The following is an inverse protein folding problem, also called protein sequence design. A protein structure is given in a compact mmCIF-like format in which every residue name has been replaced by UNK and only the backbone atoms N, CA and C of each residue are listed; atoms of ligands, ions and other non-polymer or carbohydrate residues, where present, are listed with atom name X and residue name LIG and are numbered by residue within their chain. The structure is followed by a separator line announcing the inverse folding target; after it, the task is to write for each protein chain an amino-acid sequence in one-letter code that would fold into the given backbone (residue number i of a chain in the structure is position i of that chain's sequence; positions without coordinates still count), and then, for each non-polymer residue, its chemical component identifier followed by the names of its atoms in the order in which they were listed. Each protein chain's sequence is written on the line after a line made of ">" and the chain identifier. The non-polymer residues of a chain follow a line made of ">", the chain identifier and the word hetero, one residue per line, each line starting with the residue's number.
data_IF_187753999498
#
_entry.id   IF_187753999498
#
_cell.length_a   1.000
_cell.length_b   1.000
_cell.length_c   1.000
_cell.angle_alpha   90.00
_cell.angle_beta   90.00
_cell.angle_gamma   90.00
#
_symmetry.space_group_name_H-M   'P 1'
#
loop_
_entity.id
_entity.type
_entity.pdbx_description
1 polymer ?
#
# COMPACT_ATOMS: atom_id res chain seq x y z
N UNK A 1 -4.02 6.80 13.60
CA UNK A 1 -4.40 5.09 13.49
C UNK A 1 -5.37 5.00 12.28
N UNK A 2 -5.13 5.07 11.42
CA UNK A 2 -5.93 4.70 10.08
C UNK A 2 -6.93 3.67 10.14
N UNK A 3 -8.08 3.78 9.59
CA UNK A 3 -9.60 3.22 9.59
C UNK A 3 -9.15 1.96 8.37
N UNK A 4 -8.61 1.98 7.27
CA UNK A 4 -8.37 1.41 6.23
C UNK A 4 -7.40 0.39 6.71
N UNK A 5 -6.70 0.61 7.40
CA UNK A 5 -5.87 -0.60 8.22
C UNK A 5 -6.40 -1.05 8.81
N UNK A 6 -7.21 -0.60 9.29
CA UNK A 6 -8.10 -1.75 10.53
C UNK A 6 -9.29 -2.69 9.51
N UNK A 7 -9.38 -1.68 8.70
CA UNK A 7 -10.30 -3.04 7.67
C UNK A 7 -9.94 -3.78 7.08
N UNK A 8 -8.18 -3.61 6.47
CA UNK A 8 -7.33 -4.53 5.54
C UNK A 8 -6.62 -5.26 7.04
N UNK A 9 -7.43 -5.97 8.06
CA UNK A 9 -6.44 -6.86 9.38
C UNK A 9 -6.96 -8.14 8.94
N UNK A 10 -7.77 -8.61 7.82
CA UNK A 10 -8.84 -9.57 7.83
C UNK A 10 -8.19 -10.37 6.58
N UNK A 11 -7.58 -11.35 5.51
CA UNK A 11 -7.67 -11.48 4.30
C UNK A 11 -9.01 -11.87 3.70
N UNK A 12 -9.93 -12.50 4.09
CA UNK A 12 -11.63 -12.43 3.11
C UNK A 12 -12.07 -10.95 3.22
N UNK A 13 -11.62 -10.08 3.82
CA UNK A 13 -12.12 -8.87 3.51
C UNK A 13 -10.90 -8.02 2.82
N UNK A 14 -10.27 -8.08 2.22
CA UNK A 14 -8.89 -7.66 1.41
C UNK A 14 -9.36 -8.14 0.33
N UNK A 15 -9.75 -9.15 0.53
CA UNK A 15 -9.89 -9.67 -1.12
C UNK A 15 -11.01 -8.95 -1.81
N UNK A 16 -12.29 -9.29 -0.72
CA UNK A 16 -13.76 -8.39 -1.18
C UNK A 16 -13.48 -7.53 -1.20
N UNK A 17 -12.94 -6.59 -0.92
CA UNK A 17 -12.63 -4.85 -1.30
C UNK A 17 -11.69 -4.76 -2.02
N UNK A 18 -11.14 -5.61 -2.17
CA UNK A 18 -10.51 -5.03 -3.38
C UNK A 18 -10.60 -6.02 -4.74
N UNK A 19 -11.80 -6.56 -4.85
CA UNK A 19 -12.51 -7.39 -5.97
C UNK A 19 -13.18 -6.41 -6.51
N UNK A 20 -14.11 -5.20 -5.57
CA UNK A 20 -15.14 -4.74 -6.08
C UNK A 20 -14.72 -2.96 -6.00
N UNK A 21 -13.35 -2.66 -5.59
CA UNK A 21 -12.97 -1.20 -5.29
C UNK A 21 -11.23 -1.19 -5.64
N UNK A 22 -10.83 -2.27 -6.33
CA UNK A 22 -8.81 -2.14 -6.23
C UNK A 22 -8.82 -1.07 -7.05
N UNK A 23 -8.97 -1.21 -8.62
CA UNK A 23 -8.95 -0.30 -9.16
C UNK A 23 -8.87 1.43 -8.67
N UNK A 24 -10.32 1.87 -7.74
CA UNK A 24 -10.10 3.28 -7.30
C UNK A 24 -8.92 3.04 -6.40
N UNK A 25 -9.05 2.03 -5.46
CA UNK A 25 -7.93 2.09 -4.37
C UNK A 25 -6.71 2.32 -4.83
N UNK A 26 -6.48 1.74 -5.92
CA UNK A 26 -4.72 1.87 -6.17
C UNK A 26 -4.67 3.29 -6.87
N UNK A 27 -5.89 3.82 -7.71
CA UNK A 27 -5.68 4.91 -8.14
C UNK A 27 -5.02 5.99 -6.67
N UNK A 28 -5.97 5.83 -5.71
CA UNK A 28 -5.86 6.82 -4.58
C UNK A 28 -4.91 6.37 -3.91
N UNK A 29 -4.00 4.89 -3.66
CA UNK A 29 -2.34 4.78 -3.50
C UNK A 29 -1.53 5.68 -3.97
N UNK A 30 -1.86 5.33 -5.73
CA UNK A 30 -0.90 6.06 -6.89
C UNK A 30 -0.79 7.83 -6.76
N UNK A 31 -1.87 8.47 -6.59
CA UNK A 31 -2.29 9.96 -6.36
C UNK A 31 -1.82 10.38 -5.37
N UNK A 32 -1.66 9.57 -3.80
CA UNK A 32 -0.75 9.80 -2.83
C UNK A 32 0.77 10.17 -2.41
N UNK A 33 0.88 8.45 -3.31
CA UNK A 33 2.30 8.28 -3.31
C UNK A 33 3.15 9.65 -4.34
N UNK A 34 2.55 10.42 -5.44
CA UNK A 34 2.90 11.03 -6.34
C UNK A 34 2.68 12.93 -5.91
N UNK A 35 1.83 12.53 -5.35
CA UNK A 35 1.78 14.20 -4.74
C UNK A 35 2.48 14.94 -3.77
N UNK A 36 2.51 15.87 -3.31
CA UNK A 36 3.38 16.80 -2.26
C UNK A 36 2.89 16.49 -1.08
N UNK A 37 2.46 15.26 -1.00
CA UNK A 37 2.15 15.06 0.63
C UNK A 37 3.60 14.32 1.66
N UNK A 38 3.64 14.76 3.24
CA UNK A 38 4.28 14.98 3.91
C UNK A 38 4.82 13.29 4.01
N UNK A 39 6.53 13.08 4.57
CA UNK A 39 6.59 11.39 4.57
C UNK A 39 5.82 11.00 5.16
N UNK A 40 5.24 10.90 6.56
CA UNK A 40 4.52 10.05 7.14
C UNK A 40 3.31 9.95 6.51
N UNK A 41 2.26 10.65 5.56
CA UNK A 41 1.22 10.43 4.80
C UNK A 41 1.82 9.07 4.16
N UNK A 42 2.58 9.20 3.16
CA UNK A 42 3.40 8.11 2.49
C UNK A 42 3.58 7.16 3.01
N UNK A 43 4.67 7.13 4.14
CA UNK A 43 4.44 5.94 4.59
C UNK A 43 3.26 4.93 5.38
N UNK A 44 2.37 5.77 5.40
CA UNK A 44 1.03 5.28 6.50
C UNK A 44 0.43 4.40 5.03
N UNK A 45 0.64 5.30 3.52
CA UNK A 45 0.11 4.74 1.93
C UNK A 45 0.90 3.41 1.77
N UNK A 46 2.15 3.55 1.88
CA UNK A 46 2.82 2.21 1.56
C UNK A 46 2.08 1.22 3.26
N UNK A 47 1.83 1.32 3.91
CA UNK A 47 1.45 0.49 5.25
C UNK A 47 0.29 -0.24 4.62
N UNK A 48 -0.43 0.52 4.47
CA UNK A 48 -1.56 0.52 3.83
C UNK A 48 -1.84 -0.81 2.48
N UNK A 49 -0.86 0.01 1.26
CA UNK A 49 -0.45 -1.15 0.53
C UNK A 49 0.04 -2.70 1.23
N UNK A 50 0.98 -2.91 1.98
CA UNK A 50 1.71 -3.83 2.99
C UNK A 50 0.38 -5.22 3.28
N UNK A 51 -0.38 -4.52 3.75
CA UNK A 51 -1.89 -4.71 4.16
C UNK A 51 -2.62 -5.52 3.15
N UNK A 52 -3.23 -4.81 1.91
CA UNK A 52 -3.67 -4.98 1.11
C UNK A 52 -2.80 -6.34 0.53
N UNK A 53 -1.52 -6.55 0.06
CA UNK A 53 -1.29 -7.25 -0.20
C UNK A 53 -0.43 -8.58 0.44
N UNK A 54 -1.27 -9.04 1.60
CA UNK A 54 -1.45 -10.28 2.53
C UNK A 54 -2.97 -10.58 2.22
N UNK A 55 -3.98 -10.05 1.24
CA UNK A 55 -4.91 -10.80 0.32
C UNK A 55 -4.41 -11.44 -0.89
N UNK A 56 -4.94 -12.61 -0.94
CA UNK A 56 -4.50 -13.24 -2.42
C UNK A 56 -4.58 -12.61 -3.82
N UNK A 57 -5.78 -12.43 -4.09
CA UNK A 57 -6.26 -11.72 -5.39
C UNK A 57 -5.48 -10.55 -5.43
N UNK A 58 -5.91 -9.56 -4.13
CA UNK A 58 -5.34 -8.68 -4.12
C UNK A 58 -3.68 -8.45 -4.65
N UNK A 59 -2.89 -9.21 -3.86
CA UNK A 59 -1.56 -9.40 -4.30
C UNK A 59 -1.56 -9.18 -5.90
N UNK A 60 -2.25 -9.91 -6.23
CA UNK A 60 -1.88 -10.52 -7.73
C UNK A 60 -2.54 -9.22 -8.72
N UNK A 61 -3.72 -8.26 -8.00
CA UNK A 61 -3.57 -6.72 -9.15
C UNK A 61 -2.75 -6.03 -8.17
N UNK A 62 -1.81 -6.08 -7.24
CA UNK A 62 -0.32 -5.31 -7.06
C UNK A 62 0.64 -5.43 -7.81
N UNK A 63 0.75 -7.07 -8.31
CA UNK A 63 2.09 -7.66 -8.57
C UNK A 63 1.94 -7.43 -10.30
N UNK A 64 0.80 -6.96 -10.87
CA UNK A 64 0.27 -7.26 -12.45
C UNK A 64 0.58 -5.12 -12.35
N UNK A 65 0.60 -5.04 -11.57
CA UNK A 65 0.95 -3.31 -11.74
C UNK A 65 1.89 -2.80 -11.63
N UNK A 66 2.68 -2.48 -12.78
CA UNK A 66 4.07 -2.10 -13.31
C UNK A 66 4.13 -0.63 -12.54
N UNK A 67 3.49 0.13 -12.49
CA UNK A 67 4.16 1.21 -12.01
C UNK A 67 4.04 1.87 -10.38
N UNK A 68 2.86 0.90 -10.02
CA UNK A 68 3.42 0.90 -8.16
C UNK A 68 3.95 -0.04 -7.81
N UNK A 69 4.59 -0.97 -8.68
CA UNK A 69 5.65 -1.85 -8.23
C UNK A 69 7.18 -0.74 -8.24
N UNK A 70 7.06 -0.12 -9.43
CA UNK A 70 8.29 0.93 -9.40
C UNK A 70 8.02 2.32 -8.46
N UNK A 71 7.28 2.28 -7.70
CA UNK A 71 6.80 3.03 -7.17
C UNK A 71 7.65 2.77 -5.61
N UNK A 72 7.09 1.09 -4.99
CA UNK A 72 7.19 0.67 -4.16
C UNK A 72 8.52 0.86 -4.36
N UNK A 73 9.33 0.30 -4.83
CA UNK A 73 10.93 0.13 -5.21
C UNK A 73 11.51 1.43 -5.01
N UNK A 74 11.19 2.88 -5.79
CA UNK A 74 11.81 4.15 -5.45
C UNK A 74 11.79 4.50 -3.78
N UNK A 75 10.49 4.22 -3.20
CA UNK A 75 10.37 4.74 -1.91
C UNK A 75 11.38 3.58 -0.67
N UNK A 76 11.23 2.12 -1.37
CA UNK A 76 12.41 0.98 -0.76
C UNK A 76 13.84 1.85 -0.88
N UNK A 77 14.23 2.56 -2.37
CA UNK A 77 15.22 2.60 -2.23
C UNK A 77 15.90 4.29 -2.09
N UNK A 78 15.09 4.86 -1.87
CA UNK A 78 15.00 6.14 -1.75
C UNK A 78 15.19 6.52 -0.11
N UNK A 79 14.42 5.87 0.95
CA UNK A 79 14.26 5.98 2.26
C UNK A 79 14.74 5.14 3.06
N UNK A 80 15.56 4.28 2.88
CA UNK A 80 16.25 3.07 3.71
C UNK A 80 16.62 3.04 4.91
N UNK A 81 16.70 4.49 5.07
CA UNK A 81 17.51 4.88 6.30
C UNK A 81 16.57 4.88 7.33
N UNK A 82 15.08 5.23 7.26
CA UNK A 82 13.50 5.42 8.53
C UNK A 82 12.67 4.73 8.30
N UNK A 83 12.28 3.91 6.99
CA UNK A 83 11.40 2.68 7.20
C UNK A 83 11.83 1.20 7.80
N UNK A 84 12.94 0.85 7.75
CA UNK A 84 13.42 -0.10 8.54
C UNK A 84 13.42 0.17 9.77
N UNK A 85 12.92 0.95 10.17
CA UNK A 85 12.56 0.94 11.82
C UNK A 85 11.42 0.90 12.24
N UNK A 86 10.51 0.68 11.42
CA UNK A 86 9.12 0.62 11.62
C UNK A 86 8.69 -0.90 11.73
N UNK A 87 9.01 -1.76 10.67
CA UNK A 87 8.93 -2.95 10.12
C UNK A 87 9.45 -4.19 11.09
N UNK A 88 10.64 -3.80 11.61
CA UNK A 88 11.48 -4.36 12.84
C UNK A 88 11.35 -4.41 14.34
N UNK A 89 9.91 -3.59 15.04
CA UNK A 89 9.42 -3.40 15.89
C UNK A 89 8.16 -3.98 16.43
#
# INVERSE_FOLDING_TARGET
>A
LGLLRNLLSTRPHIDKIMSTHGKQIMQAVTLILEGEHNIEVKEQTLCILANIADGTTAKDLIMTNDDILQKIKYYMGAQTGHLLKSVGS
#
